data_IF_255529827912
#
_entry.id   IF_255529827912
#
_cell.length_a   1.000
_cell.length_b   1.000
_cell.length_c   1.000
_cell.angle_alpha   90.00
_cell.angle_beta   90.00
_cell.angle_gamma   90.00
#
_symmetry.space_group_name_H-M   'P 1'
#
loop_
_entity.id
_entity.type
_entity.pdbx_description
1 polymer ?
#
# COMPACT_ATOMS: atom_id res chain seq x y z
N UNK A 1 -6.17 -16.98 -15.78
CA UNK A 1 -5.50 -15.66 -14.67
C UNK A 1 -5.70 -14.53 -15.48
N UNK A 2 -4.69 -15.01 -16.62
CA UNK A 2 -4.45 -13.30 -17.32
C UNK A 2 -5.69 -13.45 -18.75
N UNK A 3 -5.77 -14.16 -19.13
CA UNK A 3 -6.71 -14.19 -20.02
C UNK A 3 -8.36 -14.05 -19.85
N UNK A 4 -8.25 -14.64 -18.25
CA UNK A 4 -9.89 -14.43 -17.58
C UNK A 4 -10.15 -13.47 -17.04
N UNK A 5 -9.28 -12.78 -16.69
CA UNK A 5 -9.01 -11.88 -15.62
C UNK A 5 -9.47 -11.79 -13.63
N UNK A 6 -9.82 -13.10 -13.89
CA UNK A 6 -10.28 -13.88 -12.49
C UNK A 6 -8.92 -14.50 -11.97
N UNK A 7 -8.76 -14.21 -10.67
CA UNK A 7 -8.25 -15.35 -9.59
C UNK A 7 -6.18 -14.30 -9.68
N UNK A 8 -6.73 -13.05 -10.20
CA UNK A 8 -4.83 -12.52 -10.14
C UNK A 8 -4.61 -12.32 -8.18
N UNK A 9 -3.40 -12.76 -8.01
CA UNK A 9 -3.18 -12.19 -6.70
C UNK A 9 -2.51 -10.82 -6.61
N UNK A 10 -2.16 -10.88 -5.16
CA UNK A 10 -1.35 -9.63 -5.01
C UNK A 10 0.16 -9.03 -5.77
N UNK A 11 0.96 -10.13 -5.85
CA UNK A 11 2.26 -10.18 -7.18
C UNK A 11 1.89 -10.01 -8.33
N UNK A 12 0.95 -10.57 -8.59
CA UNK A 12 0.68 -10.43 -10.08
C UNK A 12 -0.11 -8.94 -10.24
N UNK A 13 -1.14 -8.56 -9.48
CA UNK A 13 -1.57 -6.87 -9.59
C UNK A 13 -0.19 -6.17 -9.24
N UNK A 14 0.52 -5.98 -8.55
CA UNK A 14 2.01 -5.54 -8.24
C UNK A 14 2.86 -5.35 -9.51
N UNK A 15 2.95 -6.55 -10.39
CA UNK A 15 4.03 -6.59 -11.57
C UNK A 15 3.38 -6.34 -12.65
N UNK A 16 1.58 -6.04 -12.34
CA UNK A 16 1.06 -5.32 -13.81
C UNK A 16 0.90 -3.94 -13.67
N UNK A 17 0.90 -3.16 -12.30
CA UNK A 17 1.20 -1.59 -11.71
C UNK A 17 2.30 -1.38 -12.38
N UNK A 18 3.70 -1.98 -12.25
CA UNK A 18 5.14 -1.71 -12.22
C UNK A 18 4.86 -1.93 -13.94
N UNK A 19 4.42 -3.06 -15.05
CA UNK A 19 4.30 -2.68 -16.38
C UNK A 19 3.47 -1.86 -16.84
N UNK A 20 2.56 -1.36 -16.26
CA UNK A 20 1.26 -0.03 -17.03
C UNK A 20 2.59 1.26 -16.86
N UNK A 21 3.27 1.41 -15.68
CA UNK A 21 4.02 2.71 -15.22
C UNK A 21 5.26 2.52 -16.59
N UNK A 22 5.90 1.26 -16.59
CA UNK A 22 6.85 1.05 -17.65
C UNK A 22 6.55 1.47 -18.90
N UNK A 23 5.59 1.05 -19.44
CA UNK A 23 4.81 1.15 -20.79
C UNK A 23 4.30 2.65 -21.00
N UNK A 24 3.86 3.39 -19.89
CA UNK A 24 4.22 5.19 -20.07
C UNK A 24 5.15 5.67 -19.94
N UNK A 25 6.38 5.15 -19.76
CA UNK A 25 7.97 5.71 -19.39
C UNK A 25 8.11 6.17 -18.15
N UNK A 26 7.77 5.95 -17.08
CA UNK A 26 7.80 5.68 -16.10
C UNK A 26 8.56 5.07 -15.12
N UNK A 27 9.76 5.58 -14.57
CA UNK A 27 10.75 4.60 -13.94
C UNK A 27 10.51 4.14 -12.54
N UNK A 28 10.09 2.87 -12.27
CA UNK A 28 10.18 2.02 -11.52
C UNK A 28 11.26 1.94 -10.41
N UNK A 29 11.18 2.01 -9.33
CA UNK A 29 12.63 1.87 -8.64
C UNK A 29 11.88 0.90 -7.28
N UNK A 30 12.36 -0.50 -7.03
CA UNK A 30 12.06 -1.19 -5.68
C UNK A 30 13.71 -1.40 -4.97
N UNK A 31 13.50 -1.27 -3.60
CA UNK A 31 15.28 -1.35 -3.28
C UNK A 31 14.44 -1.95 -1.47
N UNK A 32 15.21 -2.80 -1.22
CA UNK A 32 14.95 -3.14 0.41
C UNK A 32 15.38 -4.66 0.19
N UNK A 33 15.65 -5.16 1.54
CA UNK A 33 16.44 -6.57 1.79
C UNK A 33 15.08 -7.72 1.05
N UNK A 34 16.47 -8.29 0.09
CA UNK A 34 15.19 -10.09 -0.23
C UNK A 34 14.51 -9.12 -1.43
N UNK A 35 14.39 -7.95 -2.19
CA UNK A 35 12.87 -7.29 -2.39
C UNK A 35 13.05 -8.31 -4.05
N UNK A 36 14.13 -8.72 -4.52
CA UNK A 36 14.19 -9.26 -5.71
C UNK A 36 13.21 -10.54 -5.59
N UNK A 37 13.03 -11.41 -4.81
CA UNK A 37 12.51 -12.35 -4.61
C UNK A 37 11.06 -12.44 -3.45
N UNK A 38 11.18 -11.42 -2.69
CA UNK A 38 10.10 -10.81 -1.66
C UNK A 38 10.70 -11.70 -0.42
N UNK A 39 10.35 -10.93 0.25
CA UNK A 39 10.33 -11.90 2.04
C UNK A 39 9.53 -12.91 1.97
N UNK A 40 8.41 -13.02 1.28
CA UNK A 40 7.34 -14.03 1.42
C UNK A 40 7.60 -15.18 0.12
N UNK A 41 8.72 -14.54 -0.45
CA UNK A 41 8.67 -15.54 -2.22
C UNK A 41 7.70 -15.15 -2.90
N UNK A 42 6.71 -13.99 -2.80
CA UNK A 42 5.58 -14.36 -3.81
C UNK A 42 5.82 -13.18 -5.10
N UNK A 43 7.11 -12.49 -5.16
CA UNK A 43 7.17 -11.30 -6.34
C UNK A 43 7.75 -11.97 -7.35
N UNK A 44 9.43 -12.56 -7.12
CA UNK A 44 10.12 -13.22 -8.64
C UNK A 44 10.27 -11.98 -9.31
N UNK A 45 10.77 -10.69 -9.24
CA UNK A 45 11.32 -9.66 -9.81
C UNK A 45 12.51 -10.35 -10.98
N UNK A 46 13.60 -10.63 -10.01
CA UNK A 46 14.35 -11.42 -10.83
C UNK A 46 14.20 -12.93 -10.49
N UNK A 47 14.54 -13.57 -11.79
CA UNK A 47 15.07 -15.15 -11.81
C UNK A 47 16.28 -15.48 -12.04
N UNK A 48 16.67 -16.43 -11.31
CA UNK A 48 17.57 -17.09 -11.11
C UNK A 48 17.61 -18.17 -12.13
N UNK A 49 18.71 -18.32 -13.15
CA UNK A 49 19.13 -19.57 -14.12
C UNK A 49 19.44 -20.82 -12.95
N UNK A 50 18.66 -21.55 -12.89
CA UNK A 50 19.42 -22.82 -12.20
C UNK A 50 20.72 -23.37 -12.53
N UNK A 51 20.83 -23.78 -13.93
CA UNK A 51 22.61 -24.34 -13.94
C UNK A 51 23.89 -22.91 -13.87
N UNK A 52 23.54 -21.75 -14.28
CA UNK A 52 24.23 -21.10 -14.68
C UNK A 52 24.38 -19.64 -13.66
N UNK A 53 23.12 -19.70 -12.65
CA UNK A 53 22.96 -18.35 -12.45
C UNK A 53 22.51 -17.17 -12.33
N UNK A 54 22.49 -17.42 -14.24
CA UNK A 54 22.50 -16.29 -14.89
C UNK A 54 20.75 -14.95 -14.00
N UNK A 55 21.27 -13.92 -14.04
CA UNK A 55 19.70 -13.22 -13.77
C UNK A 55 18.65 -13.01 -14.96
N UNK A 56 17.94 -12.68 -14.88
CA UNK A 56 16.67 -12.51 -15.75
C UNK A 56 15.71 -11.58 -15.16
N UNK A 57 15.48 -10.61 -15.42
CA UNK A 57 14.19 -10.09 -14.94
C UNK A 57 13.00 -9.59 -16.28
N UNK A 58 11.71 -10.17 -16.01
CA UNK A 58 11.16 -10.04 -16.72
C UNK A 58 10.14 -8.32 -17.17
N UNK A 59 10.52 -7.47 -15.94
CA UNK A 59 10.24 -6.49 -16.09
C UNK A 59 10.82 -5.26 -17.23
N UNK A 60 12.07 -6.22 -17.53
CA UNK A 60 13.16 -5.38 -18.47
C UNK A 60 12.64 -5.30 -20.10
N UNK A 61 11.44 -6.16 -19.83
CA UNK A 61 11.52 -6.56 -21.31
C UNK A 61 9.82 -6.50 -21.82
N UNK A 62 8.90 -5.50 -21.12
CA UNK A 62 7.84 -5.21 -21.01
C UNK A 62 7.76 -4.47 -22.45
N UNK A 63 8.60 -3.65 -23.21
CA UNK A 63 8.25 -3.22 -24.71
C UNK A 63 9.39 -3.09 -25.08
N UNK A 64 9.25 -2.89 -26.93
CA UNK A 64 10.26 -2.80 -27.44
C UNK A 64 11.36 -2.20 -27.40
N UNK A 65 12.52 -2.21 -27.60
CA UNK A 65 13.91 -0.92 -27.17
C UNK A 65 13.50 -0.45 -25.79
N UNK A 66 12.88 -1.30 -24.98
CA UNK A 66 12.99 -1.00 -23.40
C UNK A 66 14.46 -0.15 -23.18
N UNK A 67 14.01 1.08 -22.56
CA UNK A 67 15.19 1.46 -21.71
C UNK A 67 15.85 0.33 -20.48
N UNK A 68 16.70 0.04 -20.42
CA UNK A 68 17.28 -1.02 -18.81
C UNK A 68 16.70 -0.61 -17.68
N UNK A 69 17.03 0.92 -17.72
CA UNK A 69 17.29 1.76 -16.42
C UNK A 69 15.33 1.99 -15.95
N UNK A 70 14.76 1.50 -16.96
CA UNK A 70 13.36 1.85 -16.56
C UNK A 70 12.33 0.91 -15.42
N UNK A 71 13.38 0.00 -15.32
CA UNK A 71 12.98 -0.74 -13.99
C UNK A 71 14.08 -1.12 -13.42
N UNK A 72 13.92 -1.04 -12.14
CA UNK A 72 15.27 -1.22 -11.33
C UNK A 72 14.44 -1.73 -9.75
N UNK A 73 15.41 -2.63 -9.51
CA UNK A 73 15.37 -3.80 -8.60
C UNK A 73 16.71 -4.02 -7.74
N UNK A 74 16.71 -3.83 -6.54
CA UNK A 74 18.12 -3.84 -5.80
C UNK A 74 17.60 -4.42 -4.52
N UNK A 75 17.99 -5.54 -4.02
CA UNK A 75 18.78 -6.93 -2.55
C UNK A 75 19.33 -5.20 -2.55
N UNK A 76 19.03 -4.40 -0.50
CA UNK A 76 19.89 -3.37 -0.16
C UNK A 76 20.76 -4.52 0.58
N UNK A 77 21.83 -3.79 1.10
CA UNK A 77 22.22 -4.19 2.62
C UNK A 77 21.67 -4.34 3.36
N UNK A 78 21.57 -5.06 4.63
CA UNK A 78 20.75 -5.14 6.27
C UNK A 78 21.47 -3.98 6.74
N UNK A 79 20.21 -3.11 6.47
CA UNK A 79 20.52 -1.36 6.88
C UNK A 79 19.60 -1.00 6.44
N UNK A 80 18.89 -0.54 7.60
CA UNK A 80 17.12 0.47 7.48
C UNK A 80 17.49 1.63 6.64
N UNK A 81 18.24 2.32 8.09
CA UNK A 81 18.22 3.76 8.23
C UNK A 81 19.04 4.50 6.57
N UNK A 82 19.88 3.55 6.57
CA UNK A 82 21.05 4.59 5.39
C UNK A 82 19.98 4.02 3.89
N UNK A 83 19.86 2.97 4.00
CA UNK A 83 18.75 2.74 2.48
C UNK A 83 17.79 3.11 2.37
N UNK A 84 16.63 3.78 3.63
CA UNK A 84 15.60 4.64 3.13
C UNK A 84 16.40 6.11 3.23
N UNK A 85 17.29 6.79 3.87
CA UNK A 85 17.86 8.29 3.47
C UNK A 85 18.38 7.84 2.00
N UNK A 86 18.95 6.95 1.63
CA UNK A 86 19.20 7.04 0.35
C UNK A 86 17.95 7.05 -0.94
N UNK A 87 16.84 6.35 -0.74
CA UNK A 87 16.24 6.21 -1.49
C UNK A 87 14.80 7.69 -1.18
N UNK A 88 14.86 8.03 -0.20
CA UNK A 88 14.18 9.05 -0.05
C UNK A 88 14.75 10.94 -0.89
N UNK A 89 16.47 10.50 -1.08
CA UNK A 89 17.17 11.25 -1.49
C UNK A 89 16.51 11.11 -2.86
N UNK A 90 16.86 9.91 -3.64
CA UNK A 90 16.75 9.77 -4.82
C UNK A 90 15.24 10.13 -5.70
N UNK A 91 13.97 10.22 -4.31
CA UNK A 91 12.47 10.43 -4.74
C UNK A 91 12.31 11.68 -4.89
N UNK A 92 13.60 12.45 -4.32
CA UNK A 92 13.42 14.28 -4.62
C UNK A 92 13.54 14.57 -5.52
N UNK A 93 14.68 13.52 -6.42
CA UNK A 93 15.56 14.05 -7.86
C UNK A 93 14.37 13.71 -8.94
N UNK A 94 13.35 12.18 -8.68
CA UNK A 94 12.62 12.08 -9.39
C UNK A 94 11.07 12.70 -8.75
N UNK A 95 10.09 13.60 -9.75
CA UNK A 95 9.02 13.80 -8.95
C UNK A 95 7.95 12.75 -9.23
N UNK A 96 8.33 12.06 -9.84
CA UNK A 96 6.78 10.35 -10.27
C UNK A 96 6.49 9.64 -9.15
N UNK A 97 6.97 10.11 -7.78
CA UNK A 97 6.55 9.15 -6.82
C UNK A 97 5.63 9.87 -5.68
N UNK A 98 5.11 8.95 -4.81
CA UNK A 98 4.46 9.46 -3.85
C UNK A 98 4.82 8.89 -2.40
N UNK A 99 4.57 10.11 -1.40
CA UNK A 99 5.36 9.78 0.13
C UNK A 99 4.82 10.67 1.39
N UNK A 100 5.29 10.48 2.79
CA UNK A 100 5.01 10.80 3.54
C UNK A 100 6.72 11.40 4.11
N UNK A 101 6.23 12.95 4.34
CA UNK A 101 7.57 13.48 4.72
C UNK A 101 7.42 14.65 4.82
N UNK A 102 8.24 15.29 6.39
CA UNK A 102 7.86 17.17 6.46
C UNK A 102 8.72 18.29 5.80
N UNK A 103 9.81 17.22 4.51
CA UNK A 103 10.32 18.03 3.60
C UNK A 103 9.62 19.24 2.97
N UNK A 104 8.70 18.71 2.73
CA UNK A 104 7.47 19.68 1.60
C UNK A 104 7.00 20.37 2.61
N UNK A 105 6.46 20.91 3.40
CA UNK A 105 6.24 22.20 4.98
C UNK A 105 7.67 22.92 5.40
N UNK A 106 8.98 21.78 5.45
CA UNK A 106 9.85 22.57 5.69
C UNK A 106 10.65 23.66 4.81
N UNK A 107 10.78 22.89 3.59
CA UNK A 107 12.00 22.92 2.31
C UNK A 107 11.09 23.10 1.05
N UNK A 108 9.95 23.05 0.72
CA UNK A 108 8.89 22.29 -0.34
C UNK A 108 9.79 21.27 -1.24
N UNK A 109 10.55 20.49 -0.80
CA UNK A 109 10.44 19.41 -1.07
C UNK A 109 9.82 18.56 -1.88
N UNK A 110 9.17 17.86 -2.62
CA UNK A 110 7.89 16.89 -2.80
C UNK A 110 8.58 16.00 -3.01
N UNK A 111 8.29 15.12 -2.55
CA UNK A 111 8.84 13.28 -2.57
C UNK A 111 8.17 12.50 -3.03
N UNK A 112 7.99 11.39 -3.58
CA UNK A 112 7.18 10.23 -3.28
C UNK A 112 7.80 8.38 -3.27
N UNK A 113 8.77 8.51 -2.44
CA UNK A 113 8.77 7.45 -1.85
C UNK A 113 7.96 6.60 -1.60
N UNK A 114 7.23 5.39 -1.62
CA UNK A 114 6.47 4.78 -0.87
C UNK A 114 6.77 3.35 -0.48
N UNK A 115 6.38 3.12 0.50
CA UNK A 115 6.70 2.73 2.18
C UNK A 115 6.33 1.60 2.03
N UNK A 116 6.59 0.07 1.73
CA UNK A 116 5.75 -0.80 1.93
C UNK A 116 6.66 -1.62 3.15
N UNK A 117 5.05 -1.51 4.08
CA UNK A 117 5.41 -1.98 5.57
C UNK A 117 4.48 -3.30 5.75
N UNK A 118 5.16 -4.60 5.50
CA UNK A 118 4.25 -5.85 6.27
C UNK A 118 3.72 -5.65 7.38
N UNK A 119 2.35 -6.20 7.52
CA UNK A 119 1.62 -5.82 8.88
C UNK A 119 0.89 -7.26 9.14
N UNK A 120 0.51 -7.47 10.16
CA UNK A 120 -0.82 -8.30 10.17
C UNK A 120 -0.51 -8.96 11.31
N UNK A 121 -1.39 -9.54 12.61
CA UNK A 121 -1.14 -10.05 13.71
C UNK A 121 -1.60 -11.49 13.52
N UNK A 122 -0.75 -12.12 13.46
CA UNK A 122 -0.66 -13.56 12.41
C UNK A 122 0.00 -14.88 13.70
N UNK A 123 0.45 -14.03 14.69
CA UNK A 123 0.97 -15.00 15.63
C UNK A 123 2.58 -14.86 15.84
N UNK A 124 3.26 -14.36 14.87
CA UNK A 124 4.41 -13.98 14.67
C UNK A 124 5.26 -13.19 15.79
N UNK A 125 4.68 -13.13 16.71
CA UNK A 125 5.44 -12.34 17.86
C UNK A 125 5.59 -10.59 17.82
N UNK A 126 5.83 -10.31 18.67
CA UNK A 126 6.23 -8.48 18.59
C UNK A 126 6.81 -8.06 17.32
N UNK A 127 8.06 -8.38 17.03
CA UNK A 127 8.45 -7.96 16.04
C UNK A 127 7.95 -8.47 14.63
N UNK A 128 7.14 -9.00 14.36
CA UNK A 128 6.83 -9.72 12.93
C UNK A 128 5.23 -9.35 12.57
N UNK A 129 4.55 -8.44 13.15
CA UNK A 129 3.17 -8.32 13.82
C UNK A 129 2.92 -6.75 13.23
N UNK A 130 3.23 -5.85 13.57
CA UNK A 130 2.73 -4.31 13.81
C UNK A 130 3.68 -3.49 12.75
N UNK A 131 3.63 -2.58 11.74
CA UNK A 131 4.57 -1.61 11.02
C UNK A 131 3.95 -0.64 12.27
N UNK A 132 3.60 -0.64 12.75
CA UNK A 132 3.14 0.77 13.90
C UNK A 132 2.55 1.82 13.42
N UNK A 133 1.56 1.56 12.70
CA UNK A 133 0.53 2.52 11.69
C UNK A 133 -0.05 3.72 12.48
N UNK A 134 -0.31 3.72 14.27
CA UNK A 134 -0.41 4.56 14.59
C UNK A 134 0.34 5.70 14.74
N UNK A 135 1.81 4.89 14.97
CA UNK A 135 2.97 6.08 14.47
C UNK A 135 3.01 7.34 13.17
N UNK A 136 2.17 6.50 12.36
CA UNK A 136 2.32 7.32 11.01
C UNK A 136 1.20 8.25 10.91
N UNK A 137 0.11 7.67 11.39
CA UNK A 137 -1.09 8.74 11.27
C UNK A 137 -0.92 10.01 12.50
N UNK A 138 0.03 9.68 13.41
CA UNK A 138 0.65 10.68 14.47
C UNK A 138 1.09 11.54 13.86
N UNK A 139 2.04 11.38 12.96
CA UNK A 139 2.57 12.12 12.09
C UNK A 139 2.42 13.06 10.71
N UNK A 140 1.04 12.46 10.69
CA UNK A 140 0.19 13.01 9.68
C UNK A 140 -0.08 14.34 10.08
N UNK A 141 -0.40 15.69 9.08
CA UNK A 141 -0.69 16.74 9.95
C UNK A 141 -2.03 16.66 9.87
N UNK A 142 -2.96 15.77 9.32
CA UNK A 142 -4.44 15.79 9.31
C UNK A 142 -4.96 16.29 10.72
N UNK A 143 -6.17 17.24 10.95
CA UNK A 143 -6.59 17.78 11.96
C UNK A 143 -7.54 16.89 12.71
N UNK A 144 -7.51 16.09 14.29
CA UNK A 144 -8.15 15.03 14.42
C UNK A 144 -9.77 15.67 15.15
N UNK A 145 -9.30 17.00 15.37
CA UNK A 145 -10.79 17.82 16.02
C UNK A 145 -10.83 18.83 14.93
N UNK A 146 -11.30 18.50 13.47
CA UNK A 146 -11.67 19.30 12.33
C UNK A 146 -12.60 18.26 11.49
N UNK A 147 -13.37 18.54 11.73
CA UNK A 147 -14.95 17.92 10.58
C UNK A 147 -15.63 18.27 9.98
N UNK A 148 -15.59 17.50 8.90
CA UNK A 148 -16.11 18.93 8.05
C UNK A 148 -17.87 18.88 8.07
N UNK A 149 -18.51 20.25 8.08
CA UNK A 149 -19.76 19.88 8.50
C UNK A 149 -20.37 18.70 7.88
N UNK A 150 -21.70 18.33 8.56
CA UNK A 150 -22.07 17.04 8.34
C UNK A 150 -23.49 16.50 8.83
N UNK A 151 -24.47 15.75 8.48
CA UNK A 151 -26.02 15.37 9.51
C UNK A 151 -25.20 14.73 10.46
N UNK A 152 -25.86 15.36 11.69
CA UNK A 152 -25.46 14.44 13.44
C UNK A 152 -25.71 13.30 13.12
N UNK A 153 -26.60 12.89 12.62
CA UNK A 153 -26.82 10.82 12.67
C UNK A 153 -25.27 10.31 11.90
N UNK A 154 -25.02 10.97 10.78
CA UNK A 154 -24.00 10.32 10.19
C UNK A 154 -22.61 10.37 11.17
N UNK A 155 -22.46 11.76 11.46
CA UNK A 155 -21.56 12.04 12.29
C UNK A 155 -20.83 11.16 13.28
N UNK A 156 -21.82 11.04 14.65
CA UNK A 156 -22.01 10.20 15.52
C UNK A 156 -21.92 8.38 14.99
N UNK A 157 -22.03 8.21 14.01
CA UNK A 157 -21.68 6.77 13.57
C UNK A 157 -20.19 6.33 13.03
N UNK A 158 -19.69 7.30 12.08
CA UNK A 158 -18.40 8.01 12.12
C UNK A 158 -17.53 7.70 13.57
N UNK A 159 -18.38 8.40 14.60
CA UNK A 159 -17.02 8.44 16.30
C UNK A 159 -17.51 6.95 16.68
N UNK A 160 -18.61 6.47 16.56
CA UNK A 160 -18.52 5.70 17.31
C UNK A 160 -18.51 4.10 16.64
N UNK A 161 -17.92 4.01 15.01
CA UNK A 161 -18.00 3.04 14.54
C UNK A 161 -16.84 2.23 15.44
N UNK A 162 -16.80 0.89 15.29
CA UNK A 162 -15.53 -0.12 15.75
C UNK A 162 -14.74 -0.52 14.26
N UNK A 163 -13.49 -0.36 14.30
CA UNK A 163 -12.71 -0.74 13.36
C UNK A 163 -12.25 -2.24 13.74
N UNK A 164 -12.02 -2.97 12.43
CA UNK A 164 -11.57 -4.69 12.40
C UNK A 164 -10.92 -5.08 11.58
N UNK A 165 -10.34 -5.88 11.76
CA UNK A 165 -9.51 -6.55 10.60
C UNK A 165 -10.88 -7.32 9.45
N UNK A 166 -11.16 -7.01 8.46
CA UNK A 166 -12.20 -7.55 7.06
C UNK A 166 -12.17 -8.66 7.12
N UNK A 167 -11.20 -9.92 6.59
CA UNK A 167 -11.71 -10.73 6.56
C UNK A 167 -12.05 -11.86 7.70
N UNK A 168 -11.83 -11.65 8.98
CA UNK A 168 -12.13 -12.94 9.96
C UNK A 168 -12.96 -12.03 10.10
N UNK A 169 -13.96 -10.59 10.39
CA UNK A 169 -14.88 -10.19 10.30
C UNK A 169 -15.81 -10.58 8.98
N UNK A 170 -15.62 -11.05 7.91
CA UNK A 170 -16.85 -11.37 6.77
C UNK A 170 -17.02 -12.79 7.12
N UNK A 171 -15.83 -13.36 7.22
CA UNK A 171 -16.00 -15.31 7.44
C UNK A 171 -16.84 -15.32 8.54
N UNK A 172 -16.97 -14.33 9.83
CA UNK A 172 -17.46 -14.64 10.89
C UNK A 172 -18.85 -14.55 10.69
N UNK A 173 -19.19 -13.06 9.65
CA UNK A 173 -20.59 -12.98 9.40
C UNK A 173 -20.77 -13.81 8.98
N UNK A 174 -20.16 -14.69 7.66
CA UNK A 174 -20.96 -16.05 6.81
C UNK A 174 -21.21 -17.06 7.60
N UNK A 175 -20.22 -17.25 8.64
CA UNK A 175 -20.44 -18.07 9.73
C UNK A 175 -22.14 -18.03 10.82
N UNK A 176 -21.65 -17.27 11.00
CA UNK A 176 -23.34 -16.80 11.83
C UNK A 176 -24.30 -16.57 11.01
N UNK A 177 -24.49 -16.38 9.55
CA UNK A 177 -25.36 -16.40 8.44
C UNK A 177 -26.02 -15.02 9.31
N UNK A 178 -25.40 -14.03 9.13
CA UNK A 178 -26.04 -12.79 9.86
C UNK A 178 -25.97 -11.46 8.54
N UNK A 179 -27.34 -10.94 8.22
CA UNK A 179 -27.28 -9.97 7.41
C UNK A 179 -27.99 -8.96 7.64
N UNK A 180 -27.89 -8.72 9.03
CA UNK A 180 -28.33 -7.46 9.74
C UNK A 180 -26.86 -5.95 10.02
N UNK A 181 -25.89 -6.93 9.46
CA UNK A 181 -24.42 -6.19 9.95
C UNK A 181 -24.04 -5.57 8.26
N UNK A 182 -23.62 -4.58 8.35
CA UNK A 182 -22.88 -4.06 6.85
C UNK A 182 -21.60 -4.16 7.11
N UNK A 183 -20.58 -4.42 6.64
CA UNK A 183 -19.18 -4.00 6.30
C UNK A 183 -18.62 -3.29 5.71
N UNK A 184 -18.04 -2.53 6.29
CA UNK A 184 -17.20 -1.32 5.13
C UNK A 184 -15.73 -1.40 5.36
N UNK A 185 -14.80 -1.53 4.18
CA UNK A 185 -13.66 -0.91 4.51
C UNK A 185 -13.09 0.12 4.52
N UNK A 186 -12.32 0.90 5.29
CA UNK A 186 -11.15 1.98 4.74
C UNK A 186 -10.42 2.02 4.75
N UNK A 187 -9.61 2.11 3.18
CA UNK A 187 -8.55 1.55 2.84
C UNK A 187 -7.66 2.78 2.83
N UNK A 188 -8.16 3.99 2.93
CA UNK A 188 -7.01 5.57 3.17
C UNK A 188 -7.85 6.30 4.72
N UNK A 189 -6.70 6.23 5.10
CA UNK A 189 -6.47 6.54 7.14
C UNK A 189 -5.98 8.31 7.24
N UNK A 190 -5.33 8.85 5.95
CA UNK A 190 -5.40 10.33 6.08
C UNK A 190 -4.58 10.38 4.58
N UNK A 191 -4.89 11.78 3.84
CA UNK A 191 -5.79 12.19 4.79
C UNK A 191 -7.38 11.76 5.24
N UNK A 192 -7.98 12.00 5.84
CA UNK A 192 -9.61 11.20 6.37
C UNK A 192 -10.11 11.42 5.52
N UNK A 193 -10.59 10.13 4.61
CA UNK A 193 -12.02 10.01 3.08
C UNK A 193 -13.60 10.41 3.72
N UNK A 194 -13.71 11.55 4.51
CA UNK A 194 -15.16 12.01 5.10
C UNK A 194 -16.08 11.93 3.78
N UNK A 195 -15.81 12.28 2.81
CA UNK A 195 -16.60 12.18 1.71
C UNK A 195 -16.95 10.68 1.25
N UNK A 196 -16.34 10.11 0.78
CA UNK A 196 -16.80 8.62 0.87
C UNK A 196 -17.07 7.71 1.67
N UNK A 197 -16.95 8.30 2.88
CA UNK A 197 -17.56 7.64 4.38
C UNK A 197 -19.08 8.20 4.42
N UNK A 198 -19.31 9.16 4.48
CA UNK A 198 -20.88 9.64 4.18
C UNK A 198 -21.56 9.63 2.90
N UNK A 199 -20.83 9.26 1.94
CA UNK A 199 -21.56 8.78 0.98
C UNK A 199 -21.61 7.26 1.15
N UNK A 200 -20.76 6.55 1.83
CA UNK A 200 -21.70 4.97 1.81
C UNK A 200 -22.71 4.94 3.18
N UNK A 201 -22.42 5.84 3.92
CA UNK A 201 -23.23 5.33 4.87
C UNK A 201 -24.95 6.10 4.67
N UNK A 202 -24.80 6.92 3.57
CA UNK A 202 -26.41 7.39 3.27
C UNK A 202 -26.99 5.97 2.49
N UNK A 203 -26.43 4.48 2.05
CA UNK A 203 -26.33 3.87 1.61
C UNK A 203 -27.66 2.50 2.58
N UNK A 204 -27.21 3.15 4.08
CA UNK A 204 -28.11 2.14 5.26
C UNK A 204 -28.55 3.41 5.98
N UNK A 205 -29.67 4.31 5.50
CA UNK A 205 -30.74 5.48 6.04
C UNK A 205 -31.46 4.65 7.73
N UNK A 206 -31.36 3.68 7.75
CA UNK A 206 -32.16 2.50 9.05
C UNK A 206 -31.13 2.26 10.00
N UNK A 207 -29.90 2.28 9.90
CA UNK A 207 -28.72 2.04 10.89
C UNK A 207 -28.75 3.26 12.18
N UNK A 208 -29.77 3.41 13.06
CA UNK A 208 -29.72 4.23 13.90
C UNK A 208 -28.57 3.32 15.24
N UNK A 209 -27.91 4.01 15.57
CA UNK A 209 -27.62 3.32 16.78
C UNK A 209 -27.91 3.19 18.10
#
# INVERSE_FOLDING_TARGET
>A
MIESGEGIDWAVAEALAFAALIVEGNHVRLSGQDVERGTFSHRHSVVHDQETGAKYCPLDHVVMNQNEELFTVSNSSLSEFAVLGFELGYSMENPNSLFLSSGEAKWLRQTGLVVLLPHGYDGQGPEHSSSRLERFLQMSDDNPFVIPEMDPTLRKQIQECNWQVYYELDDERKKSERSDVAICRVEQLSPFPYDLIQRELKRYPSMNP
#
